data_IF_068418869781
#
_entry.id   IF_068418869781
#
_cell.length_a   1.000
_cell.length_b   1.000
_cell.length_c   1.000
_cell.angle_alpha   90.00
_cell.angle_beta   90.00
_cell.angle_gamma   90.00
#
_symmetry.space_group_name_H-M   'P 1'
#
loop_
_entity.id
_entity.type
_entity.pdbx_description
1 polymer ?
#
# COMPACT_ATOMS: atom_id res chain seq x y z
N UNK A 1 -22.32 42.67 7.29
CA UNK A 1 -20.95 42.54 7.60
C UNK A 1 -21.29 40.75 7.59
N UNK A 2 -22.10 39.76 8.00
CA UNK A 2 -21.59 38.60 7.67
C UNK A 2 -21.31 37.96 7.20
N UNK A 3 -22.01 38.53 5.53
CA UNK A 3 -21.28 37.87 4.58
C UNK A 3 -19.32 37.86 3.92
N UNK A 4 -18.40 39.19 4.83
CA UNK A 4 -17.55 39.07 5.01
C UNK A 4 -16.90 38.31 5.84
N UNK A 5 -16.85 37.48 7.01
CA UNK A 5 -16.74 36.46 7.86
C UNK A 5 -16.87 35.68 7.06
N UNK A 6 -17.89 34.99 6.87
CA UNK A 6 -17.67 33.54 5.88
C UNK A 6 -17.17 33.49 4.95
N UNK A 7 -17.07 34.86 3.87
CA UNK A 7 -15.58 33.93 2.94
C UNK A 7 -14.27 34.25 4.00
N UNK A 8 -14.02 34.46 5.14
CA UNK A 8 -12.84 34.94 5.64
C UNK A 8 -12.38 33.37 5.99
N UNK A 9 -13.83 32.28 6.07
CA UNK A 9 -13.55 31.11 6.70
C UNK A 9 -13.55 30.05 5.63
N UNK A 10 -14.22 30.08 4.79
CA UNK A 10 -13.37 28.87 3.76
C UNK A 10 -12.26 29.69 3.05
N UNK A 11 -11.34 30.43 3.13
CA UNK A 11 -9.79 30.69 2.93
C UNK A 11 -9.05 30.06 3.92
N UNK A 12 -9.74 29.81 5.21
CA UNK A 12 -8.57 28.75 5.78
C UNK A 12 -8.78 27.22 6.13
N UNK A 13 -9.66 26.34 5.06
CA UNK A 13 -9.94 25.31 4.74
C UNK A 13 -7.68 24.74 4.33
N UNK A 14 -7.52 24.23 5.10
CA UNK A 14 -5.98 23.95 4.66
C UNK A 14 -6.41 22.97 3.79
N UNK A 15 -6.00 22.99 2.57
CA UNK A 15 -5.50 21.88 1.59
C UNK A 15 -5.52 20.26 2.44
N UNK A 16 -6.38 19.86 2.01
CA UNK A 16 -6.04 18.37 2.51
C UNK A 16 -5.06 17.64 1.46
N UNK A 17 -3.58 17.62 1.86
CA UNK A 17 -2.50 17.12 1.24
C UNK A 17 -3.24 15.91 1.85
N UNK A 18 -3.69 14.68 1.18
CA UNK A 18 -3.69 12.98 0.94
C UNK A 18 -2.38 13.01 1.13
N UNK A 19 -1.83 12.73 2.34
CA UNK A 19 -0.67 12.13 2.80
C UNK A 19 -0.97 10.63 2.05
N UNK A 20 0.22 10.48 0.99
CA UNK A 20 -0.16 9.14 0.91
C UNK A 20 0.36 7.99 1.21
N UNK A 21 0.75 7.72 2.73
CA UNK A 21 0.85 6.77 3.48
C UNK A 21 -0.84 6.70 3.97
N UNK A 22 -2.10 7.51 3.65
CA UNK A 22 -3.14 7.54 4.25
C UNK A 22 -4.37 6.58 3.40
N UNK A 23 -3.71 6.25 2.42
CA UNK A 23 -4.39 4.92 1.24
C UNK A 23 -3.49 3.79 1.43
N UNK A 24 -3.69 3.07 2.26
CA UNK A 24 -3.28 1.49 2.55
C UNK A 24 -3.87 0.49 0.92
N UNK A 25 -3.15 -0.34 0.46
CA UNK A 25 -3.13 -1.32 -0.30
C UNK A 25 -3.26 -2.27 0.49
N UNK A 26 -4.99 -2.81 0.27
CA UNK A 26 -5.37 -3.90 1.03
C UNK A 26 -5.81 -5.38 0.87
N UNK A 27 -5.55 -5.99 1.12
CA UNK A 27 -5.26 -7.59 0.51
C UNK A 27 -6.18 -8.33 1.52
N UNK A 28 -6.86 -9.39 1.03
CA UNK A 28 -7.77 -10.29 1.37
C UNK A 28 -7.33 -11.58 1.08
N UNK A 29 -7.01 -12.71 2.36
CA UNK A 29 -6.80 -14.28 1.78
C UNK A 29 -7.91 -15.32 1.23
N UNK A 30 -7.52 -15.83 0.51
CA UNK A 30 -8.52 -16.95 -0.26
C UNK A 30 -8.74 -18.04 1.01
N UNK A 31 -7.95 -18.26 1.98
CA UNK A 31 -8.59 -19.44 2.33
C UNK A 31 -8.26 -18.98 3.74
N UNK A 32 -8.84 -18.12 4.43
CA UNK A 32 -9.14 -17.29 5.90
C UNK A 32 -9.68 -15.96 5.61
N UNK A 33 -10.40 -15.10 6.57
CA UNK A 33 -10.93 -13.61 6.72
C UNK A 33 -9.76 -12.97 6.65
N UNK A 34 -8.57 -13.37 6.80
CA UNK A 34 -7.22 -12.30 7.60
C UNK A 34 -7.00 -11.07 6.47
N UNK A 35 -6.78 -10.24 6.69
CA UNK A 35 -6.54 -9.06 5.43
C UNK A 35 -4.91 -8.88 5.79
N UNK A 36 -4.65 -8.51 4.92
CA UNK A 36 -2.72 -7.71 4.80
C UNK A 36 -3.32 -6.20 4.27
N UNK A 37 -2.57 -5.20 5.03
CA UNK A 37 -2.89 -3.90 4.42
C UNK A 37 -1.40 -3.44 4.22
N UNK A 38 -1.30 -3.05 3.19
CA UNK A 38 0.47 -2.42 2.97
C UNK A 38 0.76 -1.53 2.43
N UNK A 39 1.68 -0.53 3.07
CA UNK A 39 1.68 1.45 3.24
C UNK A 39 3.14 1.31 2.31
N UNK A 40 2.77 2.20 1.96
CA UNK A 40 4.68 2.61 0.87
C UNK A 40 5.89 2.58 1.03
N UNK A 41 6.15 2.62 2.72
CA UNK A 41 7.16 2.50 3.16
C UNK A 41 7.50 0.80 2.91
N UNK A 42 6.65 0.17 2.65
CA UNK A 42 6.61 -1.31 2.26
C UNK A 42 7.06 -2.15 0.88
N UNK A 43 6.80 -1.16 0.31
CA UNK A 43 6.88 -1.73 -1.23
C UNK A 43 8.54 -1.00 -1.55
N UNK A 44 9.23 -2.47 -1.98
CA UNK A 44 10.62 -2.65 -2.17
C UNK A 44 10.99 -2.86 -3.62
N UNK A 45 10.09 -3.03 -4.23
CA UNK A 45 9.94 -3.01 -6.08
C UNK A 45 8.45 -2.79 -6.52
N UNK A 46 8.54 -2.09 -7.58
CA UNK A 46 7.25 -2.15 -8.88
C UNK A 46 7.86 -2.04 -10.23
N UNK A 47 6.63 -2.62 -11.17
CA UNK A 47 6.91 -2.95 -12.33
C UNK A 47 5.39 -2.66 -12.90
N UNK A 48 5.67 -3.14 -14.26
CA UNK A 48 4.04 -2.78 -14.76
C UNK A 48 3.31 -4.06 -14.73
N UNK A 49 4.02 -5.02 -14.62
CA UNK A 49 3.79 -6.72 -13.33
C UNK A 49 3.32 -6.77 -12.45
N UNK A 50 4.09 -7.01 -11.47
CA UNK A 50 3.96 -6.96 -10.26
C UNK A 50 4.69 -5.97 -9.68
N UNK A 51 4.02 -6.56 -8.26
CA UNK A 51 4.95 -5.52 -7.19
C UNK A 51 5.18 -6.39 -6.02
N UNK A 52 6.22 -5.48 -5.23
CA UNK A 52 7.04 -6.63 -4.01
C UNK A 52 6.53 -5.87 -2.93
N UNK A 53 6.33 -6.09 -1.85
CA UNK A 53 6.67 -5.78 -0.75
C UNK A 53 6.69 -6.46 0.69
N UNK A 54 7.92 -5.97 1.72
CA UNK A 54 8.19 -6.87 2.70
C UNK A 54 7.87 -6.09 4.04
N UNK A 55 7.73 -7.05 4.79
CA UNK A 55 7.54 -7.14 5.70
C UNK A 55 8.23 -7.73 6.87
N UNK A 56 8.60 -7.41 8.32
CA UNK A 56 9.14 -7.99 9.39
C UNK A 56 10.99 -8.27 9.16
N UNK A 57 11.31 -7.14 8.77
CA UNK A 57 12.74 -6.71 8.13
C UNK A 57 13.05 -8.14 6.98
N UNK A 58 12.34 -8.14 6.13
CA UNK A 58 12.37 -8.95 4.88
C UNK A 58 12.35 -10.40 5.03
N UNK A 59 11.66 -10.89 6.55
CA UNK A 59 11.13 -12.37 7.20
C UNK A 59 9.68 -12.61 5.80
N UNK A 60 9.20 -11.42 5.63
CA UNK A 60 7.87 -11.89 4.81
C UNK A 60 8.07 -11.08 3.78
N UNK A 61 7.72 -11.56 2.48
CA UNK A 61 7.47 -11.32 1.48
C UNK A 61 6.18 -11.32 0.61
N UNK A 62 5.50 -10.07 -0.23
CA UNK A 62 4.64 -10.71 -0.86
C UNK A 62 4.63 -10.21 -1.99
N UNK A 63 4.27 -10.74 -3.01
CA UNK A 63 4.18 -10.45 -4.69
C UNK A 63 2.81 -10.33 -4.68
N UNK A 64 2.63 -9.15 -5.40
CA UNK A 64 1.39 -9.00 -5.93
C UNK A 64 1.47 -8.62 -7.73
N UNK A 65 0.11 -9.19 -8.15
CA UNK A 65 0.23 -9.23 -9.88
C UNK A 65 -1.02 -8.11 -10.05
N UNK A 66 -0.45 -7.13 -10.87
CA UNK A 66 -0.77 -5.99 -11.03
C UNK A 66 -2.03 -5.88 -11.73
N UNK A 67 -2.36 -7.24 -12.86
CA UNK A 67 -2.85 -6.92 -13.89
C UNK A 67 -4.70 -8.07 -13.23
N UNK A 68 -3.90 -9.46 -12.53
CA UNK A 68 -4.76 -9.99 -11.82
C UNK A 68 -5.69 -9.25 -10.47
N UNK A 69 -4.51 -9.09 -9.96
CA UNK A 69 -4.32 -8.21 -8.02
C UNK A 69 -4.37 -9.59 -7.54
N UNK A 70 -4.13 -10.62 -7.80
CA UNK A 70 -3.36 -11.90 -7.01
C UNK A 70 -2.20 -11.76 -6.22
N UNK A 71 -2.17 -12.04 -4.90
CA UNK A 71 -0.82 -12.14 -4.48
C UNK A 71 -0.55 -13.28 -3.54
N UNK A 72 0.63 -13.63 -3.85
CA UNK A 72 1.66 -14.15 -3.03
C UNK A 72 2.27 -13.85 -2.01
N UNK A 73 2.06 -14.57 -0.62
CA UNK A 73 2.97 -13.88 0.28
C UNK A 73 3.51 -15.34 0.70
N UNK A 74 5.18 -15.09 0.95
CA UNK A 74 5.99 -15.94 1.43
C UNK A 74 6.20 -15.47 2.89
N UNK A 75 6.49 -16.10 3.91
CA UNK A 75 7.08 -16.33 5.08
C UNK A 75 8.08 -17.07 5.86
N UNK A 76 9.18 -16.75 5.83
CA UNK A 76 10.03 -17.76 6.35
C UNK A 76 9.82 -18.21 7.81
N UNK A 77 9.48 -18.87 8.58
CA UNK A 77 8.93 -19.32 9.53
C UNK A 77 10.87 -20.46 9.86
N UNK A 78 11.40 -20.82 9.08
CA UNK A 78 12.73 -21.61 9.74
C UNK A 78 13.44 -21.10 10.69
N UNK A 79 14.36 -21.87 11.32
CA UNK A 79 14.68 -21.40 12.14
C UNK A 79 16.30 -22.29 11.64
N UNK A 80 17.88 -21.13 11.87
CA UNK A 80 18.74 -21.47 11.33
C UNK A 80 19.09 -22.42 10.10
N UNK A 81 19.79 -23.10 9.94
CA UNK A 81 20.13 -24.04 8.77
C UNK A 81 18.84 -24.88 8.08
N UNK A 82 17.60 -24.68 9.15
CA UNK A 82 16.92 -25.61 8.97
C UNK A 82 15.32 -24.48 7.69
N UNK A 83 15.24 -24.32 6.69
CA UNK A 83 14.29 -23.63 6.01
C UNK A 83 13.08 -24.09 6.11
N UNK A 84 12.00 -22.77 6.46
CA UNK A 84 10.62 -23.55 6.30
C UNK A 84 9.98 -22.08 6.08
N UNK A 85 8.61 -22.27 4.91
CA UNK A 85 8.33 -21.26 4.38
C UNK A 85 6.68 -21.84 4.90
N UNK A 86 5.74 -20.60 4.69
CA UNK A 86 4.66 -20.80 5.00
C UNK A 86 4.09 -19.57 3.73
N UNK A 87 3.00 -20.07 2.39
CA UNK A 87 3.16 -19.69 1.50
C UNK A 87 1.43 -19.41 1.91
N UNK A 88 0.90 -18.14 1.64
CA UNK A 88 -0.37 -17.64 1.88
C UNK A 88 -1.10 -16.81 0.23
N UNK A 89 -1.74 -17.07 -0.34
CA UNK A 89 -2.50 -17.07 -1.29
C UNK A 89 -3.73 -16.02 -1.20
N UNK A 90 -3.99 -14.68 -1.92
CA UNK A 90 -5.27 -13.46 -1.64
C UNK A 90 -5.00 -12.82 -2.91
N UNK A 91 -6.20 -11.93 -2.49
CA UNK A 91 -5.83 -10.92 -3.75
C UNK A 91 -6.25 -9.31 -2.56
N UNK A 92 -5.52 -8.53 -3.50
CA UNK A 92 -5.61 -7.09 -3.39
C UNK A 92 -6.98 -6.66 -4.15
N UNK A 93 -7.35 -5.09 -3.65
CA UNK A 93 -8.23 -4.12 -3.86
C UNK A 93 -7.37 -3.46 -4.92
N UNK A 94 -7.68 -3.35 -5.81
CA UNK A 94 -7.20 -2.02 -6.96
C UNK A 94 -5.72 -2.37 -6.72
N UNK A 95 -4.67 -3.06 -6.74
CA UNK A 95 -3.91 -2.93 -6.70
C UNK A 95 -2.48 -1.41 -7.51
N UNK A 96 -3.08 -2.17 -9.16
CA UNK A 96 -2.22 -0.77 -9.56
C UNK A 96 -2.98 0.27 -9.44
N UNK A 97 -4.06 0.50 -9.46
CA UNK A 97 -4.94 2.71 -9.02
C UNK A 97 -3.72 2.80 -7.66
N UNK A 98 -3.53 1.75 -6.51
CA UNK A 98 -3.10 2.50 -5.51
C UNK A 98 -1.34 2.70 -5.29
N UNK A 99 -1.52 1.55 -6.21
CA UNK A 99 0.08 2.52 -6.52
C UNK A 99 0.50 3.40 -7.33
N UNK A 100 -0.35 3.90 -8.33
CA UNK A 100 -0.40 5.00 -8.93
C UNK A 100 -0.34 6.41 -8.00
N UNK A 101 -1.32 6.18 -7.01
CA UNK A 101 -1.84 7.16 -5.79
C UNK A 101 -0.66 7.23 -5.51
N UNK A 102 0.34 6.57 -5.28
CA UNK A 102 1.50 6.86 -4.51
C UNK A 102 2.66 7.37 -5.02
N UNK A 103 2.59 6.98 -6.39
CA UNK A 103 3.37 7.46 -7.24
C UNK A 103 3.44 8.90 -7.53
N UNK A 104 2.10 9.50 -7.78
CA UNK A 104 1.58 11.04 -7.82
C UNK A 104 1.87 11.74 -6.43
N UNK A 105 1.86 10.91 -5.35
CA UNK A 105 2.08 11.97 -3.98
C UNK A 105 3.62 11.85 -3.83
N UNK A 106 4.32 11.70 -4.49
CA UNK A 106 5.81 11.63 -4.67
C UNK A 106 6.52 12.60 -5.36
N UNK A 107 5.84 13.38 -6.37
CA UNK A 107 5.98 14.47 -7.08
C UNK A 107 6.36 15.57 -5.95
N UNK A 108 7.25 16.68 -5.67
CA UNK A 108 7.67 17.59 -5.37
C UNK A 108 6.60 18.81 -5.74
N UNK A 109 6.10 19.32 -5.28
CA UNK A 109 5.40 20.64 -5.77
C UNK A 109 6.83 21.56 -6.40
N UNK A 110 7.27 21.65 -7.71
CA UNK A 110 7.10 22.24 -8.33
C UNK A 110 7.90 23.52 -7.77
N UNK A 111 8.58 24.38 -6.99
CA UNK A 111 9.25 25.34 -6.70
C UNK A 111 9.49 26.49 -7.47
#
# INVERSE_FOLDING_TARGET
MNALILSALLLTVPSVSVDSDSLPLKCTLLDSADNFWFYHDQLVFHSNQFALFQNFKGRTVTQVDLKTNELIRTTYIGDRYNPKYQILLGRCEQAAHTLDIWELSQTPYDN
#
